data_IF_306525163587
#
_entry.id   IF_306525163587
#
_cell.length_a   1.000
_cell.length_b   1.000
_cell.length_c   1.000
_cell.angle_alpha   90.00
_cell.angle_beta   90.00
_cell.angle_gamma   90.00
#
_symmetry.space_group_name_H-M   'P 1'
#
loop_
_entity.id
_entity.type
_entity.pdbx_description
1 polymer ?
#
# COMPACT_ATOMS: atom_id res chain seq x y z
N UNK A 1 24.73 -14.38 10.52
CA UNK A 1 23.66 -14.61 9.41
C UNK A 1 24.15 -13.80 8.28
N UNK A 2 24.83 -14.77 7.15
CA UNK A 2 25.87 -14.06 6.21
C UNK A 2 24.11 -14.01 4.88
N UNK A 3 23.16 -14.40 5.04
CA UNK A 3 22.14 -13.81 3.93
C UNK A 3 21.78 -12.47 4.51
N UNK A 4 20.59 -11.69 3.55
CA UNK A 4 20.24 -10.39 3.12
C UNK A 4 19.32 -10.09 3.07
N UNK A 5 18.08 -9.63 3.90
CA UNK A 5 16.67 -9.50 3.59
C UNK A 5 16.17 -8.30 3.23
N UNK A 6 15.51 -7.93 1.94
CA UNK A 6 15.07 -6.70 1.55
C UNK A 6 13.64 -6.98 1.51
N UNK A 7 13.05 -5.54 2.09
CA UNK A 7 11.84 -5.48 2.02
C UNK A 7 11.51 -4.37 1.15
N UNK A 8 11.00 -4.63 -0.13
CA UNK A 8 10.69 -3.91 -1.43
C UNK A 8 9.49 -3.57 -2.05
N UNK A 9 9.28 -2.15 -2.08
CA UNK A 9 8.06 -1.84 -3.01
C UNK A 9 8.20 -1.80 -4.34
N UNK A 10 6.88 -2.43 -4.83
CA UNK A 10 6.55 -2.89 -6.16
C UNK A 10 6.12 -1.69 -6.41
N UNK A 11 5.50 -0.63 -6.16
CA UNK A 11 4.82 0.09 -6.68
C UNK A 11 3.19 -0.17 -6.39
N UNK A 12 2.51 0.67 -7.06
CA UNK A 12 0.69 0.57 -6.97
C UNK A 12 0.38 -0.60 -8.07
N UNK A 13 0.55 -0.93 -9.01
CA UNK A 13 0.25 -1.87 -10.17
C UNK A 13 1.13 -2.09 -11.51
N UNK A 14 1.80 -0.79 -12.05
CA UNK A 14 2.74 -0.97 -13.03
C UNK A 14 3.94 -1.42 -12.66
N UNK A 15 4.02 -2.65 -13.13
CA UNK A 15 5.78 -2.83 -13.27
C UNK A 15 7.14 -1.94 -13.39
N UNK A 16 6.73 -0.76 -14.78
CA UNK A 16 7.86 0.32 -14.75
C UNK A 16 7.69 1.35 -13.63
N UNK A 17 6.60 1.34 -12.79
CA UNK A 17 6.89 2.14 -11.68
C UNK A 17 7.50 1.29 -10.37
N UNK A 18 8.57 0.67 -10.72
CA UNK A 18 9.14 -0.16 -9.94
C UNK A 18 10.76 0.71 -9.70
N UNK A 19 11.18 0.86 -8.81
CA UNK A 19 12.39 1.63 -8.44
C UNK A 19 13.48 0.75 -9.37
N UNK A 20 14.62 0.79 -9.89
CA UNK A 20 15.34 0.74 -10.26
C UNK A 20 16.51 -0.47 -9.24
N UNK A 21 16.61 0.13 -8.33
CA UNK A 21 17.37 -0.63 -6.58
C UNK A 21 16.05 -1.84 -6.55
N UNK A 22 14.87 -1.66 -6.80
CA UNK A 22 13.85 -2.56 -6.08
C UNK A 22 14.03 -3.69 -6.99
N UNK A 23 14.12 -3.47 -8.36
CA UNK A 23 14.23 -4.34 -9.47
C UNK A 23 15.48 -5.35 -9.81
N UNK A 24 16.66 -4.31 -8.98
CA UNK A 24 17.92 -5.17 -8.98
C UNK A 24 18.10 -6.14 -7.54
N UNK A 25 17.23 -5.71 -6.37
CA UNK A 25 16.95 -7.26 -5.32
C UNK A 25 16.25 -8.00 -5.85
N UNK A 26 15.38 -7.77 -6.51
CA UNK A 26 14.53 -8.69 -7.25
C UNK A 26 14.62 -9.47 -7.87
N UNK A 27 15.56 -9.15 -8.86
CA UNK A 27 16.86 -9.93 -9.57
C UNK A 27 17.86 -10.65 -9.08
N UNK A 28 18.43 -10.03 -8.23
CA UNK A 28 19.37 -11.24 -6.92
C UNK A 28 18.77 -11.30 -6.13
N UNK A 29 17.39 -12.20 -5.81
CA UNK A 29 16.61 -12.90 -4.72
C UNK A 29 17.07 -14.16 -5.18
N UNK A 30 17.72 -15.19 -3.93
CA UNK A 30 17.14 -16.57 -3.52
C UNK A 30 16.21 -16.91 -3.55
N UNK A 31 15.00 -16.23 -2.40
CA UNK A 31 13.91 -16.67 -2.06
C UNK A 31 13.35 -15.21 -1.89
N UNK A 32 11.87 -15.20 -2.61
CA UNK A 32 10.70 -13.65 -2.89
C UNK A 32 9.97 -14.62 -2.01
N UNK A 33 9.55 -13.39 -1.14
CA UNK A 33 8.47 -13.66 -0.10
C UNK A 33 7.25 -12.78 -0.84
N UNK A 34 5.99 -13.56 -0.83
CA UNK A 34 4.60 -13.17 -1.72
C UNK A 34 3.62 -12.92 -0.75
N UNK A 35 3.88 -11.83 -0.27
CA UNK A 35 2.53 -11.63 0.65
C UNK A 35 1.30 -12.14 0.48
N UNK A 36 0.17 -12.74 0.69
CA UNK A 36 -0.95 -12.80 0.80
C UNK A 36 -2.11 -12.73 1.87
N UNK A 37 -3.39 -12.77 1.55
CA UNK A 37 -4.45 -12.61 2.49
C UNK A 37 -4.90 -13.83 2.34
N UNK A 38 -5.75 -14.32 3.68
CA UNK A 38 -6.62 -15.99 3.64
C UNK A 38 -7.78 -15.64 2.67
N UNK A 39 -8.44 -14.81 2.10
CA UNK A 39 -9.40 -14.50 1.12
C UNK A 39 -9.07 -14.77 -0.37
N UNK A 40 -7.51 -14.08 -0.48
CA UNK A 40 -7.37 -14.29 -1.90
C UNK A 40 -5.99 -15.45 -2.31
N UNK A 41 -6.03 -16.13 -3.14
CA UNK A 41 -4.88 -16.82 -4.15
C UNK A 41 -4.67 -15.93 -4.93
N UNK A 42 -2.99 -15.87 -4.55
CA UNK A 42 -1.86 -15.19 -5.21
C UNK A 42 -1.68 -13.59 -4.33
N UNK A 43 -0.69 -13.23 -4.81
CA UNK A 43 0.07 -12.03 -4.32
C UNK A 43 -0.21 -11.22 -5.58
N UNK A 44 -0.90 -9.58 -5.40
CA UNK A 44 -0.74 -8.43 -6.26
C UNK A 44 0.90 -8.06 -6.42
N UNK A 45 1.25 -8.29 -5.00
CA UNK A 45 2.79 -7.35 -5.38
C UNK A 45 3.46 -8.49 -6.45
N UNK A 46 3.41 -10.04 -6.03
CA UNK A 46 4.15 -11.05 -6.89
C UNK A 46 3.71 -10.31 -8.36
N UNK A 47 2.62 -10.42 -8.44
CA UNK A 47 2.01 -10.40 -10.45
C UNK A 47 2.89 -9.18 -10.93
N UNK A 48 3.03 -7.82 -10.01
CA UNK A 48 3.95 -6.74 -10.80
C UNK A 48 5.12 -6.83 -10.67
N UNK A 49 5.94 -7.94 -9.40
CA UNK A 49 7.44 -7.52 -9.89
C UNK A 49 7.95 -9.21 -10.60
N UNK A 50 6.80 -9.55 -11.00
CA UNK A 50 7.24 -10.96 -12.17
C UNK A 50 7.88 -10.65 -13.37
N UNK A 51 7.98 -9.78 -13.88
CA UNK A 51 8.61 -9.41 -15.54
C UNK A 51 10.30 -9.63 -14.90
N UNK A 52 10.78 -9.22 -13.62
CA UNK A 52 11.72 -8.79 -13.11
C UNK A 52 12.41 -10.38 -12.12
N UNK A 53 11.53 -11.46 -11.80
CA UNK A 53 11.93 -12.24 -11.27
C UNK A 53 12.86 -13.63 -12.02
N UNK A 54 13.79 -13.68 -11.51
CA UNK A 54 14.80 -14.66 -12.64
C UNK A 54 14.71 -16.21 -12.28
N UNK A 55 15.00 -16.82 -10.74
CA UNK A 55 15.27 -17.83 -10.46
C UNK A 55 15.11 -17.95 -8.95
N UNK A 56 14.32 -16.96 -8.59
CA UNK A 56 14.34 -17.17 -7.13
C UNK A 56 13.08 -18.05 -6.75
N UNK A 57 13.03 -18.69 -5.53
CA UNK A 57 12.23 -19.81 -4.73
C UNK A 57 10.95 -18.96 -4.05
N UNK A 58 9.61 -19.22 -5.02
CA UNK A 58 8.90 -17.91 -4.27
C UNK A 58 8.30 -18.52 -3.35
N UNK A 59 7.87 -18.28 -1.87
CA UNK A 59 7.15 -18.79 -0.90
C UNK A 59 6.30 -17.75 -0.67
N UNK A 60 4.85 -18.35 -0.57
CA UNK A 60 3.58 -17.31 -0.13
C UNK A 60 3.14 -16.93 1.34
N UNK A 61 3.38 -16.60 1.87
CA UNK A 61 3.29 -16.44 3.47
C UNK A 61 1.89 -15.41 3.73
N UNK A 62 1.26 -15.98 4.20
CA UNK A 62 -0.37 -15.71 4.74
C UNK A 62 0.09 -14.74 5.67
N UNK A 63 -0.77 -13.56 5.37
CA UNK A 63 -0.72 -12.56 6.33
C UNK A 63 -2.67 -11.85 6.92
N UNK A 64 -2.90 -12.33 7.83
CA UNK A 64 -4.25 -11.89 8.02
C UNK A 64 -4.12 -10.91 8.39
N UNK A 65 -5.31 -10.11 7.96
CA UNK A 65 -6.00 -8.53 8.21
C UNK A 65 -7.17 -8.69 9.02
N UNK A 66 -5.79 -8.44 10.46
CA UNK A 66 -6.25 -8.42 11.57
C UNK A 66 -6.46 -6.61 12.04
N UNK A 67 -7.23 -6.54 12.91
CA UNK A 67 -7.04 -5.49 13.24
C UNK A 67 -6.67 -4.88 14.82
N UNK A 68 -5.92 -5.91 15.56
CA UNK A 68 -5.54 -6.08 16.58
C UNK A 68 -3.95 -7.06 16.20
N UNK A 69 -2.46 -6.69 16.15
CA UNK A 69 -1.72 -7.00 16.11
C UNK A 69 -1.67 -8.45 17.23
N UNK A 70 -1.95 -8.07 18.16
CA UNK A 70 -1.47 -9.31 19.15
C UNK A 70 -2.40 -10.46 18.45
N UNK A 71 -3.65 -10.25 17.87
CA UNK A 71 -4.14 -11.97 17.80
C UNK A 71 -3.82 -12.53 16.31
N UNK A 72 -2.67 -12.09 16.39
CA UNK A 72 -1.52 -12.45 14.58
C UNK A 72 -0.32 -12.88 15.11
N UNK A 73 0.25 -12.39 16.33
CA UNK A 73 1.28 -12.38 16.65
C UNK A 73 2.31 -13.51 16.33
N UNK A 74 1.63 -14.97 16.73
CA UNK A 74 2.13 -15.99 16.31
C UNK A 74 2.63 -16.33 14.71
N UNK A 75 1.43 -16.00 14.05
CA UNK A 75 1.63 -15.71 12.44
C UNK A 75 2.57 -15.03 12.15
N UNK A 76 2.47 -13.86 12.57
CA UNK A 76 3.40 -13.00 11.78
C UNK A 76 5.09 -13.63 12.69
N UNK A 77 5.33 -13.85 14.13
CA UNK A 77 6.68 -15.13 14.28
C UNK A 77 7.11 -15.98 13.18
N UNK A 78 6.33 -16.94 13.00
CA UNK A 78 6.20 -18.04 12.56
C UNK A 78 6.60 -18.01 11.16
N UNK A 79 5.80 -16.79 10.26
CA UNK A 79 6.50 -16.03 8.75
C UNK A 79 7.83 -15.87 9.12
N UNK A 80 8.40 -14.58 10.60
CA UNK A 80 9.53 -14.32 10.27
C UNK A 80 10.12 -15.10 10.72
N UNK A 81 10.41 -16.36 11.52
CA UNK A 81 10.99 -17.63 11.68
C UNK A 81 11.64 -18.17 10.53
N UNK A 82 10.66 -18.39 9.39
CA UNK A 82 10.87 -19.05 8.29
C UNK A 82 11.62 -18.37 7.35
N UNK A 83 11.80 -16.74 7.09
CA UNK A 83 12.53 -16.11 6.94
C UNK A 83 14.26 -16.23 7.54
N UNK A 84 13.74 -16.00 8.56
CA UNK A 84 14.83 -16.44 9.14
C UNK A 84 15.98 -17.51 9.29
N UNK A 85 15.55 -18.77 8.59
CA UNK A 85 15.89 -19.77 8.77
C UNK A 85 16.47 -19.67 7.29
N UNK A 86 16.28 -19.37 6.42
CA UNK A 86 16.94 -18.62 4.68
C UNK A 86 18.15 -17.90 4.90
N UNK A 87 17.79 -16.53 5.91
CA UNK A 87 19.05 -16.01 6.19
C UNK A 87 20.33 -16.52 6.37
N UNK A 88 19.80 -17.93 7.99
CA UNK A 88 20.98 -18.20 8.50
C UNK A 88 21.81 -19.26 7.15
N UNK A 89 21.34 -19.74 6.07
CA UNK A 89 21.30 -20.38 4.81
C UNK A 89 22.22 -19.82 3.96
N UNK A 90 22.51 -18.38 4.10
CA UNK A 90 23.09 -17.35 3.38
C UNK A 90 22.18 -17.07 2.14
N UNK A 91 20.84 -17.12 2.40
CA UNK A 91 20.09 -17.14 0.94
C UNK A 91 19.61 -15.21 1.08
N UNK A 92 19.40 -14.69 0.06
CA UNK A 92 19.02 -13.33 0.18
C UNK A 92 17.66 -13.60 0.12
N UNK A 93 17.13 -12.65 0.80
CA UNK A 93 15.25 -13.22 0.89
C UNK A 93 14.63 -11.57 0.24
N UNK A 94 13.89 -11.37 -0.55
CA UNK A 94 13.23 -10.26 -0.70
C UNK A 94 11.97 -10.11 -0.74
N UNK A 95 11.49 -9.64 0.11
CA UNK A 95 10.08 -9.41 0.59
C UNK A 95 9.39 -8.39 -0.32
N UNK A 96 8.20 -8.68 -0.92
CA UNK A 96 7.23 -7.57 -1.77
C UNK A 96 5.85 -6.80 -1.18
N UNK A 97 5.81 -5.77 -1.42
CA UNK A 97 4.80 -5.02 -0.94
C UNK A 97 4.65 -4.01 -1.73
N UNK A 98 3.16 -4.48 -2.00
CA UNK A 98 2.51 -3.51 -2.91
C UNK A 98 2.77 -1.83 -2.09
N UNK A 99 2.88 -1.39 -3.15
CA UNK A 99 3.31 0.99 -3.11
C UNK A 99 4.88 0.55 -2.34
N UNK A 100 4.82 1.36 -1.45
CA UNK A 100 6.06 1.50 -0.43
C UNK A 100 5.89 0.45 0.94
N UNK A 101 6.68 -0.25 1.41
CA UNK A 101 6.91 -0.55 2.52
C UNK A 101 6.95 -0.24 4.14
N UNK A 102 7.33 1.05 4.14
CA UNK A 102 7.35 1.98 5.18
C UNK A 102 5.48 2.82 5.33
N UNK A 103 4.61 2.40 4.30
CA UNK A 103 3.46 3.03 4.68
C UNK A 103 2.31 2.21 4.57
N UNK A 104 1.53 2.08 5.49
CA UNK A 104 0.07 1.34 5.78
C UNK A 104 0.62 -0.45 5.81
N UNK A 105 1.71 -0.73 5.59
CA UNK A 105 2.23 -2.05 5.24
C UNK A 105 2.07 -3.02 6.32
N UNK A 106 2.00 -4.35 6.02
CA UNK A 106 1.86 -5.84 6.83
C UNK A 106 4.11 -5.76 7.11
N UNK A 107 4.71 -5.18 6.15
CA UNK A 107 6.02 -5.23 6.28
C UNK A 107 6.40 -4.65 7.52
N UNK A 108 5.90 -3.89 8.13
CA UNK A 108 6.26 -2.50 9.17
C UNK A 108 6.75 -3.96 10.35
N UNK A 109 5.54 -4.87 10.74
CA UNK A 109 5.51 -6.07 11.44
C UNK A 109 6.49 -6.50 11.65
N UNK A 110 7.22 -7.46 10.38
CA UNK A 110 8.03 -8.18 9.91
C UNK A 110 9.21 -7.73 10.11
N UNK A 111 9.63 -6.50 9.57
CA UNK A 111 10.81 -5.86 9.86
C UNK A 111 11.00 -5.84 11.55
N UNK A 112 10.02 -5.34 11.58
CA UNK A 112 10.72 -5.34 13.45
C UNK A 112 11.06 -6.77 14.38
N UNK A 113 10.48 -7.47 13.89
CA UNK A 113 10.79 -9.19 14.46
C UNK A 113 11.99 -9.13 13.71
N UNK A 114 12.66 -9.30 12.54
CA UNK A 114 14.12 -9.49 12.08
C UNK A 114 14.55 -8.31 12.48
N UNK A 115 14.84 -7.30 12.61
CA UNK A 115 15.78 -5.89 13.53
C UNK A 115 16.04 -6.98 14.72
N UNK A 116 15.57 -7.15 15.34
CA UNK A 116 15.33 -7.60 16.98
C UNK A 116 16.05 -8.79 16.97
N UNK A 117 16.13 -9.77 15.96
CA UNK A 117 16.77 -10.88 15.78
C UNK A 117 18.26 -10.98 15.04
N UNK A 118 18.70 -9.67 14.77
CA UNK A 118 19.87 -9.04 14.67
C UNK A 118 20.14 -9.34 13.03
N UNK A 119 19.41 -9.71 11.90
CA UNK A 119 19.38 -9.81 10.36
C UNK A 119 19.67 -8.57 9.74
N UNK A 120 20.65 -8.41 9.25
CA UNK A 120 20.60 -7.44 8.51
C UNK A 120 19.43 -7.10 7.35
N UNK A 121 19.00 -5.88 7.70
CA UNK A 121 18.24 -5.80 6.88
C UNK A 121 18.10 -4.30 5.70
N UNK A 122 17.58 -4.42 4.96
CA UNK A 122 17.47 -3.04 3.92
C UNK A 122 16.05 -2.91 3.25
N UNK A 123 15.47 -1.83 3.93
CA UNK A 123 14.39 -1.98 2.72
C UNK A 123 14.39 -0.57 2.27
N UNK A 124 13.76 -1.11 0.99
CA UNK A 124 13.66 -0.32 -0.44
C UNK A 124 12.86 0.16 -1.13
N UNK A 125 12.32 1.62 -0.91
CA UNK A 125 10.97 1.99 -1.37
C UNK A 125 10.41 1.96 -2.54
N UNK A 126 9.07 2.06 -2.82
CA UNK A 126 8.10 2.29 -3.78
C UNK A 126 7.47 3.35 -3.72
N UNK A 127 6.89 3.76 -5.15
CA UNK A 127 5.48 4.54 -5.43
C UNK A 127 4.64 3.96 -4.62
N UNK A 128 4.27 5.25 -4.35
CA UNK A 128 2.97 5.21 -2.96
C UNK A 128 1.94 5.07 -4.20
N UNK A 129 0.65 4.45 -3.81
CA UNK A 129 -0.10 4.80 -4.88
C UNK A 129 -1.10 5.78 -5.15
N UNK A 130 -1.08 6.85 -3.83
CA UNK A 130 -1.60 8.40 -4.29
C UNK A 130 -0.82 8.89 -4.98
N UNK A 131 0.59 8.69 -4.78
CA UNK A 131 1.37 9.62 -5.94
C UNK A 131 1.66 9.44 -7.09
N UNK A 132 1.27 8.17 -7.58
CA UNK A 132 0.82 7.68 -9.23
C UNK A 132 -0.19 7.83 -9.17
N UNK A 133 -1.41 7.98 -8.60
CA UNK A 133 -2.92 8.24 -9.02
C UNK A 133 -2.89 9.97 -9.02
N UNK A 134 -2.40 10.76 -8.20
CA UNK A 134 -2.16 12.40 -8.67
C UNK A 134 -1.28 12.51 -9.65
N UNK A 135 -0.43 11.84 -10.18
CA UNK A 135 0.18 11.74 -11.78
C UNK A 135 -0.56 11.56 -12.50
N UNK A 136 -1.17 10.03 -13.07
CA UNK A 136 -2.17 10.17 -13.83
C UNK A 136 -2.70 10.66 -14.05
N UNK A 137 -3.62 11.13 -13.01
CA UNK A 137 -4.94 12.22 -13.23
C UNK A 137 -4.52 13.07 -13.39
N UNK A 138 -3.83 13.83 -13.68
CA UNK A 138 -2.95 14.77 -13.86
C UNK A 138 -3.54 15.89 -12.71
N UNK A 139 -3.96 15.67 -11.48
CA UNK A 139 -4.05 16.32 -10.18
C UNK A 139 -3.08 16.47 -9.22
N UNK A 140 -2.50 17.26 -8.98
CA UNK A 140 -1.44 17.38 -7.32
C UNK A 140 -2.00 17.16 -6.73
N UNK A 141 -1.37 16.30 -6.06
CA UNK A 141 -1.87 15.85 -4.25
C UNK A 141 -1.91 16.97 -3.73
N UNK A 142 -0.68 17.87 -3.68
CA UNK A 142 -0.57 19.17 -2.95
C UNK A 142 0.73 19.47 -3.58
N UNK A 143 0.23 20.85 -4.02
CA UNK A 143 1.11 22.53 -4.51
C UNK A 143 1.34 23.81 -3.13
N UNK A 144 2.39 24.40 -3.01
CA UNK A 144 2.34 25.51 -2.63
C UNK A 144 2.23 25.11 -0.92
N UNK A 145 1.59 26.15 -0.20
CA UNK A 145 1.64 26.39 1.07
C UNK A 145 0.47 24.90 1.55
N UNK A 146 0.15 24.09 1.12
CA UNK A 146 -1.05 22.92 1.30
C UNK A 146 -0.61 22.62 2.14
N UNK A 147 -1.46 22.10 3.10
CA UNK A 147 -1.71 20.77 4.01
C UNK A 147 -2.30 19.85 3.73
N UNK A 148 -1.37 18.51 3.02
CA UNK A 148 -2.11 17.31 3.13
C UNK A 148 -2.32 16.82 3.87
N UNK A 149 -3.45 16.06 4.15
CA UNK A 149 -3.70 15.01 5.07
C UNK A 149 -3.66 13.41 4.58
N UNK A 150 -2.72 12.47 4.91
CA UNK A 150 -3.43 10.95 4.52
C UNK A 150 -4.31 9.86 5.55
N UNK A 151 -5.45 9.82 5.62
CA UNK A 151 -6.23 9.41 6.19
C UNK A 151 -7.00 7.64 6.09
N UNK A 152 -6.70 7.00 7.05
CA UNK A 152 -7.30 5.39 6.57
C UNK A 152 -8.58 5.71 6.85
N UNK A 153 -9.62 5.71 5.56
CA UNK A 153 -11.00 5.58 5.93
C UNK A 153 -11.93 4.71 7.25
N UNK A 154 -10.81 4.04 7.52
CA UNK A 154 -11.13 3.22 9.00
C UNK A 154 -10.87 3.71 10.32
N UNK A 155 -10.28 4.60 10.25
CA UNK A 155 -10.35 5.57 11.30
C UNK A 155 -11.72 5.97 12.27
N UNK A 156 -11.73 6.21 13.23
CA UNK A 156 -13.19 6.78 13.80
C UNK A 156 -13.45 8.16 13.13
N UNK A 157 -14.85 8.20 13.12
CA UNK A 157 -15.72 9.77 12.03
C UNK A 157 -15.42 11.01 12.68
N UNK A 158 -14.88 11.22 14.11
CA UNK A 158 -14.62 12.23 15.04
C UNK A 158 -12.93 12.66 13.86
N UNK A 159 -12.28 11.94 13.87
CA UNK A 159 -11.03 11.76 13.29
C UNK A 159 -10.39 12.07 11.61
N UNK A 160 -11.71 11.44 11.42
CA UNK A 160 -11.68 12.02 9.56
C UNK A 160 -12.31 13.53 9.83
N UNK A 161 -13.14 13.82 10.08
CA UNK A 161 -13.62 15.32 10.20
C UNK A 161 -12.34 16.33 10.79
N UNK A 162 -11.94 15.89 11.61
CA UNK A 162 -10.89 16.81 12.26
C UNK A 162 -9.60 17.05 11.89
N UNK A 163 -9.03 16.27 10.70
CA UNK A 163 -8.13 16.03 10.04
C UNK A 163 -8.52 16.77 8.63
N UNK A 164 -10.00 16.56 8.36
CA UNK A 164 -10.05 17.38 6.64
C UNK A 164 -10.29 18.42 6.97
N UNK A 165 -10.53 19.42 8.11
CA UNK A 165 -10.76 20.44 9.04
C UNK A 165 -9.97 21.61 8.31
N UNK A 166 -8.41 20.80 9.14
CA UNK A 166 -7.45 21.43 9.05
C UNK A 166 -6.43 21.48 7.35
N UNK A 167 -7.18 20.58 6.65
CA UNK A 167 -6.51 20.04 5.34
C UNK A 167 -6.64 21.18 4.00
N UNK A 168 -5.89 21.58 3.43
CA UNK A 168 -6.27 21.76 2.16
C UNK A 168 -6.51 20.70 0.60
N UNK A 169 -5.68 19.70 0.97
CA UNK A 169 -5.52 18.24 0.27
C UNK A 169 -5.79 17.18 1.32
N UNK A 170 -6.29 15.98 0.85
CA UNK A 170 -6.52 14.86 1.78
C UNK A 170 -6.63 13.78 0.38
N UNK A 171 -5.69 12.78 1.08
CA UNK A 171 -5.97 11.63 0.61
C UNK A 171 -6.74 10.27 1.09
N UNK A 172 -7.48 9.91 1.15
CA UNK A 172 -8.62 8.50 1.43
C UNK A 172 -7.75 7.06 1.24
N UNK A 173 -7.65 6.77 2.20
CA UNK A 173 -7.28 5.24 1.93
C UNK A 173 -8.79 4.40 2.65
N UNK A 174 -8.10 3.02 2.08
CA UNK A 174 -8.87 1.90 2.88
C UNK A 174 -10.70 2.32 2.81
N UNK A 175 -11.00 2.87 1.69
CA UNK A 175 -12.29 3.22 1.69
C UNK A 175 -13.42 2.42 1.49
N UNK A 176 -13.17 0.91 1.46
CA UNK A 176 -13.78 -0.08 0.60
C UNK A 176 -15.14 -0.22 1.67
N UNK A 177 -15.10 -0.11 2.46
CA UNK A 177 -16.00 -0.67 3.65
C UNK A 177 -17.08 0.87 4.13
N UNK A 178 -16.39 2.11 3.90
CA UNK A 178 -17.07 3.07 4.17
C UNK A 178 -17.16 4.10 3.25
N UNK A 179 -17.51 3.66 2.44
CA UNK A 179 -17.44 4.58 0.92
C UNK A 179 -18.51 5.72 0.96
N UNK A 180 -19.81 5.52 1.56
CA UNK A 180 -20.65 6.51 1.63
C UNK A 180 -20.86 7.16 2.68
N UNK A 181 -20.03 6.44 3.95
CA UNK A 181 -20.13 7.68 4.83
C UNK A 181 -18.94 8.51 4.57
N UNK A 182 -17.43 8.26 4.46
CA UNK A 182 -16.84 8.72 3.51
C UNK A 182 -16.93 10.19 2.65
N UNK A 183 -17.78 9.73 1.44
CA UNK A 183 -18.52 11.10 0.63
C UNK A 183 -19.51 11.85 1.36
N UNK A 184 -20.11 11.40 2.58
CA UNK A 184 -20.79 12.30 3.39
C UNK A 184 -19.95 13.19 3.83
N UNK A 185 -18.99 12.98 4.54
CA UNK A 185 -18.19 13.50 4.87
C UNK A 185 -17.26 14.11 4.59
N UNK A 186 -17.10 14.32 3.27
CA UNK A 186 -15.94 15.04 2.47
C UNK A 186 -17.05 16.11 2.01
N UNK A 187 -18.19 15.95 1.47
CA UNK A 187 -19.02 16.50 1.26
C UNK A 187 -19.40 17.66 2.47
N UNK A 188 -19.97 17.43 3.44
CA UNK A 188 -20.00 18.26 4.43
C UNK A 188 -18.77 19.33 4.57
N UNK A 189 -17.59 18.67 4.75
CA UNK A 189 -16.08 19.72 4.53
C UNK A 189 -16.13 20.66 3.02
N UNK A 190 -16.92 20.21 2.44
CA UNK A 190 -16.89 21.02 1.11
C UNK A 190 -15.55 20.68 0.09
N UNK A 191 -14.98 19.20 0.11
CA UNK A 191 -14.40 18.74 -0.38
C UNK A 191 -14.47 17.61 -1.54
N UNK A 192 -16.17 17.24 -1.73
CA UNK A 192 -16.38 16.05 -2.48
C UNK A 192 -16.49 16.39 -4.03
N UNK A 193 -16.39 17.91 -4.25
CA UNK A 193 -16.58 18.65 -5.51
C UNK A 193 -15.31 18.05 -5.91
N UNK A 194 -14.43 18.38 -5.61
CA UNK A 194 -12.62 17.82 -5.93
C UNK A 194 -12.15 16.76 -5.66
N UNK A 195 -13.01 16.13 -5.47
CA UNK A 195 -12.85 14.83 -5.25
C UNK A 195 -12.22 13.36 -6.74
N UNK A 196 -11.07 12.84 -6.61
CA UNK A 196 -11.70 11.45 -7.39
C UNK A 196 -11.32 10.64 -6.79
N UNK A 197 -12.10 9.19 -6.63
CA UNK A 197 -11.45 8.12 -6.46
C UNK A 197 -10.93 6.94 -7.61
N UNK A 198 -9.71 6.46 -7.32
CA UNK A 198 -9.52 5.22 -8.30
C UNK A 198 -8.91 3.91 -7.27
N UNK A 199 -9.98 2.74 -8.28
CA UNK A 199 -9.82 1.50 -7.93
C UNK A 199 -8.88 0.73 -8.68
N UNK A 200 -8.08 0.09 -7.63
CA UNK A 200 -7.07 -0.96 -8.07
C UNK A 200 -6.01 -0.38 -9.76
N UNK A 201 -5.63 0.83 -9.26
CA UNK A 201 -4.81 1.78 -9.91
C UNK A 201 -3.22 0.71 -10.62
N UNK A 202 -3.42 0.71 -12.01
CA UNK A 202 -2.18 0.38 -12.81
C UNK A 202 -2.74 -1.38 -12.96
N UNK A 203 -3.63 -1.86 -12.51
CA UNK A 203 -4.44 -3.27 -13.09
C UNK A 203 -5.30 -3.19 -13.81
N UNK A 204 -5.28 -4.81 -14.06
CA UNK A 204 -6.63 -4.81 -15.43
C UNK A 204 -7.81 -4.53 -15.41
N UNK A 205 -8.50 -4.21 -13.75
CA UNK A 205 -9.92 -4.01 -13.88
C UNK A 205 -9.43 -2.48 -12.92
N UNK A 206 -9.18 -1.69 -13.71
CA UNK A 206 -8.97 -0.22 -12.89
C UNK A 206 -10.37 0.06 -13.06
N UNK A 207 -10.05 1.18 -12.07
CA UNK A 207 -12.07 2.12 -12.27
C UNK A 207 -11.48 3.46 -11.50
N UNK A 208 -11.98 4.30 -12.20
CA UNK A 208 -11.96 5.78 -12.23
C UNK A 208 -13.11 6.14 -11.70
N UNK A 209 -13.93 6.82 -10.86
CA UNK A 209 -14.65 7.78 -10.49
C UNK A 209 -14.73 9.41 -9.66
N UNK A 210 -14.56 10.61 -11.19
CA UNK A 210 -14.61 11.44 -11.08
C UNK A 210 -15.66 12.21 -10.74
N UNK A 211 -16.77 11.74 -10.36
CA UNK A 211 -17.67 11.86 -9.49
C UNK A 211 -17.78 11.25 -8.44
N UNK A 212 -17.55 11.18 -7.06
CA UNK A 212 -17.83 10.20 -6.02
C UNK A 212 -19.15 10.57 -5.61
N UNK A 213 -20.22 11.56 -5.58
CA UNK A 213 -21.28 12.10 -4.95
C UNK A 213 -22.01 10.64 -5.45
N UNK A 214 -22.50 10.63 -7.39
CA UNK A 214 -23.30 10.16 -7.87
C UNK A 214 -22.63 8.16 -8.09
N UNK A 215 -21.38 7.65 -7.01
CA UNK A 215 -21.69 6.21 -7.28
C UNK A 215 -21.40 5.78 -5.81
N UNK A 216 -21.90 6.44 -4.56
CA UNK A 216 -21.77 6.40 -3.47
C UNK A 216 -22.49 4.91 -3.23
N UNK A 217 -23.26 4.21 -3.72
CA UNK A 217 -23.87 2.86 -3.77
C UNK A 217 -22.65 1.89 -3.92
N UNK A 218 -21.50 2.36 -4.93
CA UNK A 218 -21.32 0.89 -5.54
C UNK A 218 -19.88 0.46 -4.73
N UNK A 219 -19.95 -0.77 -4.67
CA UNK A 219 -19.15 -1.64 -4.07
C UNK A 219 -17.60 -1.67 -4.37
N UNK A 220 -16.43 -1.29 -3.85
CA UNK A 220 -15.62 -0.84 -4.07
C UNK A 220 -14.32 -2.37 -3.77
N UNK A 221 -13.80 -2.12 -4.16
CA UNK A 221 -12.42 -3.07 -4.21
C UNK A 221 -11.29 -2.56 -2.83
N UNK A 222 -10.84 -3.59 -2.12
CA UNK A 222 -9.65 -3.24 -0.98
C UNK A 222 -8.60 -2.14 -1.17
N UNK A 223 -8.15 -2.10 -2.42
CA UNK A 223 -7.28 -1.46 -3.28
C UNK A 223 -7.83 0.03 -3.74
N UNK A 224 -8.54 1.06 -3.03
CA UNK A 224 -9.43 2.22 -3.30
C UNK A 224 -8.84 3.45 -2.91
N UNK A 225 -8.47 4.23 -3.00
CA UNK A 225 -8.13 5.24 -2.89
C UNK A 225 -8.81 6.61 -3.54
N UNK A 226 -9.08 7.90 -2.42
CA UNK A 226 -9.85 9.15 -2.62
C UNK A 226 -8.32 9.87 -2.96
N UNK A 227 -8.09 11.00 -3.68
CA UNK A 227 -7.88 12.02 -4.01
C UNK A 227 -8.55 13.57 -3.86
N UNK A 228 -8.80 14.36 -2.91
CA UNK A 228 -9.40 15.30 -2.55
C UNK A 228 -8.88 16.46 -2.32
N UNK A 229 -9.44 17.80 -2.77
CA UNK A 229 -8.62 18.97 -2.40
C UNK A 229 -10.11 20.20 -2.66
N UNK A 230 -10.19 21.07 -0.93
CA UNK A 230 -10.82 22.40 -0.53
C UNK A 230 -10.85 22.92 -2.04
N UNK A 231 -11.75 23.90 -2.03
CA UNK A 231 -12.39 24.99 -3.08
C UNK A 231 -12.66 24.51 -4.35
N UNK A 232 -12.81 25.52 -5.39
CA UNK A 232 -13.28 24.50 -7.12
C UNK A 232 -11.95 23.82 -7.55
N UNK A 233 -12.57 23.38 -8.66
CA UNK A 233 -11.26 22.40 -9.48
C UNK A 233 -10.93 23.85 -10.37
N UNK A 234 -9.54 23.92 -9.96
CA UNK A 234 -8.87 25.11 -11.38
C UNK A 234 -8.77 24.21 -12.78
N UNK A 235 -9.56 24.65 -13.77
CA UNK A 235 -9.13 24.85 -14.95
C UNK A 235 -8.12 24.65 -15.33
#
# INVERSE_FOLDING_TARGET
MDGNFYGVGVGPGDPELLTVKAVNAIKNADVIIAPKTEKKDGSVALTIAEPYILNAEIIFQTFPMVKNFEESAEIFKDNANQILEFLRGGKNVTFLTLGDPMFFSTYIYVYRLLKNSGAKVTTIPGVPAFLAIASYVERPAAYGNDILTIIPATAPKEKIVDALKISDAAVLMKVYKNFSEVVDILDAEGMAENAVLISRFGLDDEKIFENIRAHKSEKLNYLSTILSRRGKAED
#
